data_IF_070970161531
#
_entry.id   IF_070970161531
#
_cell.length_a   1.000
_cell.length_b   1.000
_cell.length_c   1.000
_cell.angle_alpha   90.00
_cell.angle_beta   90.00
_cell.angle_gamma   90.00
#
_symmetry.space_group_name_H-M   'P 1'
#
loop_
_entity.id
_entity.type
_entity.pdbx_description
1 polymer ?
#
# COMPACT_ATOMS: atom_id res chain seq x y z
N UNK A 1 -2.03 15.09 12.96
CA UNK A 1 -2.05 14.08 12.59
C UNK A 1 -1.85 12.64 12.40
N UNK A 2 -2.60 11.64 13.21
CA UNK A 2 -1.46 10.31 13.30
C UNK A 2 -2.01 9.21 12.61
N UNK A 3 -1.56 8.40 11.34
CA UNK A 3 -1.90 7.70 10.76
C UNK A 3 -1.37 6.60 10.76
N UNK A 4 -1.69 5.39 11.07
CA UNK A 4 -1.50 4.10 11.01
C UNK A 4 -1.97 3.27 10.02
N UNK A 5 -0.64 2.37 9.29
CA UNK A 5 -0.42 1.75 8.16
C UNK A 5 -0.20 0.10 8.37
N UNK A 6 -0.87 -0.71 7.69
CA UNK A 6 -0.25 -1.89 7.79
C UNK A 6 -0.26 -2.55 6.19
N UNK A 7 0.94 -2.80 6.37
CA UNK A 7 0.84 -3.39 4.47
C UNK A 7 1.30 -4.94 4.53
N UNK A 8 0.65 -6.11 3.66
CA UNK A 8 0.99 -7.27 4.17
C UNK A 8 0.72 -8.12 3.03
N UNK A 9 1.08 -9.22 3.15
CA UNK A 9 1.32 -10.20 1.64
C UNK A 9 2.18 -11.84 1.62
N UNK A 10 2.63 -12.10 0.90
CA UNK A 10 3.70 -13.26 0.84
C UNK A 10 5.33 -12.55 1.10
N UNK A 11 6.00 -13.00 0.89
CA UNK A 11 7.65 -12.85 1.62
C UNK A 11 8.12 -12.92 -0.38
N UNK A 12 8.72 -11.56 -1.22
CA UNK A 12 8.67 -11.45 -2.33
C UNK A 12 7.41 -10.60 -2.90
N UNK A 13 6.50 -10.22 -2.58
CA UNK A 13 5.65 -8.98 -2.82
C UNK A 13 5.55 -7.58 -2.58
N UNK A 14 7.40 -7.21 -2.24
CA UNK A 14 7.59 -5.96 -1.87
C UNK A 14 6.57 -5.58 -0.46
N UNK A 15 6.14 -6.46 0.42
CA UNK A 15 5.37 -5.29 1.08
C UNK A 15 6.44 -4.70 2.00
N UNK A 16 7.76 -5.18 2.69
CA UNK A 16 8.20 -4.23 3.18
C UNK A 16 8.57 -3.22 2.66
N UNK A 17 9.38 -2.91 1.33
CA UNK A 17 9.41 -1.97 0.80
C UNK A 17 8.33 -0.88 0.02
N UNK A 18 6.80 -1.30 0.67
CA UNK A 18 5.90 -0.44 0.64
C UNK A 18 5.99 0.32 1.91
N UNK A 19 6.15 -0.37 3.04
CA UNK A 19 6.44 0.47 4.00
C UNK A 19 7.41 1.04 4.22
N UNK A 20 8.98 0.58 3.74
CA UNK A 20 9.78 1.64 3.75
C UNK A 20 9.53 3.07 2.86
N UNK A 21 9.09 2.86 1.62
CA UNK A 21 8.68 3.79 0.62
C UNK A 21 8.19 4.89 1.68
N UNK A 22 6.89 4.63 2.16
CA UNK A 22 6.06 5.25 3.06
C UNK A 22 6.38 5.79 4.25
N UNK A 23 7.67 5.47 5.37
CA UNK A 23 8.34 5.79 6.01
C UNK A 23 9.55 7.10 5.43
N UNK A 24 10.49 6.22 4.28
CA UNK A 24 11.24 7.52 3.96
C UNK A 24 10.58 8.34 3.10
N UNK A 25 9.61 8.87 2.52
CA UNK A 25 9.17 9.57 1.84
C UNK A 25 8.34 10.32 2.97
N UNK A 26 7.56 9.61 4.10
CA UNK A 26 7.25 10.59 5.18
C UNK A 26 8.51 11.79 5.97
N UNK A 27 9.09 10.72 6.42
CA UNK A 27 10.77 11.91 6.65
C UNK A 27 11.36 12.48 5.72
N UNK A 28 11.17 12.60 4.85
CA UNK A 28 11.46 13.87 3.65
C UNK A 28 10.44 14.96 3.81
N UNK A 29 9.34 14.80 4.23
CA UNK A 29 8.33 15.37 4.46
C UNK A 29 8.32 16.18 5.99
N UNK A 30 9.41 15.80 6.98
CA UNK A 30 9.30 16.60 8.09
C UNK A 30 8.41 15.54 9.44
N UNK A 31 7.68 14.28 8.47
CA UNK A 31 7.14 13.74 9.40
C UNK A 31 7.70 12.78 10.30
N UNK A 32 7.26 12.82 11.58
CA UNK A 32 7.43 11.54 12.69
C UNK A 32 6.91 10.09 11.85
N UNK A 33 7.90 9.02 11.93
CA UNK A 33 8.01 8.21 11.45
C UNK A 33 7.91 7.09 12.48
N UNK A 34 7.13 5.50 12.38
CA UNK A 34 7.50 4.22 12.52
C UNK A 34 7.83 3.85 11.97
N UNK A 35 8.70 2.55 11.80
CA UNK A 35 8.14 1.23 10.60
C UNK A 35 8.98 0.05 11.40
N UNK A 36 7.90 -0.79 11.52
CA UNK A 36 7.76 -1.71 12.54
C UNK A 36 7.82 -3.11 11.33
N UNK A 37 8.62 -3.56 11.12
CA UNK A 37 8.64 -4.83 10.28
C UNK A 37 8.07 -6.55 10.63
N UNK A 38 7.63 -7.37 10.63
CA UNK A 38 7.11 -8.47 10.75
C UNK A 38 7.32 -9.17 9.68
N UNK A 39 8.21 -10.36 9.81
CA UNK A 39 8.35 -11.63 8.81
C UNK A 39 8.89 -12.92 9.45
N UNK A 40 8.39 -13.90 9.54
CA UNK A 40 8.99 -15.23 10.07
C UNK A 40 10.14 -15.82 9.31
N UNK A 41 10.64 -16.56 9.79
CA UNK A 41 12.08 -17.40 9.77
C UNK A 41 12.18 -17.98 8.13
N UNK A 42 10.88 -18.56 7.71
CA UNK A 42 10.37 -18.71 6.27
C UNK A 42 10.42 -17.57 5.46
N UNK A 43 12.00 -17.80 5.03
CA UNK A 43 12.16 -16.41 3.81
C UNK A 43 11.60 -16.77 2.87
N UNK A 44 10.52 -17.53 2.63
CA UNK A 44 9.98 -18.07 1.09
C UNK A 44 8.99 -18.25 1.33
N UNK A 45 7.97 -17.64 0.42
CA UNK A 45 6.35 -18.39 0.54
C UNK A 45 5.46 -18.14 2.20
N UNK A 46 6.17 -17.54 3.11
CA UNK A 46 5.94 -16.99 4.50
C UNK A 46 5.16 -16.48 4.36
N UNK A 47 4.43 -15.31 5.13
CA UNK A 47 3.38 -14.32 5.65
C UNK A 47 4.56 -13.33 5.56
N UNK A 48 4.43 -12.33 5.75
CA UNK A 48 5.78 -11.06 5.47
C UNK A 48 4.52 -9.54 5.50
N UNK A 49 4.60 -8.55 6.78
CA UNK A 49 3.88 -7.75 6.94
C UNK A 49 4.86 -6.62 7.44
N UNK A 50 4.71 -5.29 7.29
CA UNK A 50 5.12 -4.19 8.41
C UNK A 50 3.92 -3.34 8.17
N UNK A 51 4.07 -2.81 9.87
CA UNK A 51 3.23 -1.27 10.33
C UNK A 51 4.17 -0.30 10.41
N UNK A 52 3.50 0.57 9.50
CA UNK A 52 4.01 2.11 9.47
C UNK A 52 2.91 3.20 10.14
N UNK A 53 3.57 3.63 10.74
CA UNK A 53 3.11 4.92 11.39
C UNK A 53 3.35 6.27 10.77
N UNK A 54 2.65 7.33 10.84
CA UNK A 54 3.33 8.80 10.19
C UNK A 54 2.25 9.35 10.94
N UNK A 55 3.00 10.90 12.03
CA UNK A 55 2.43 11.39 12.22
C UNK A 55 3.42 12.74 12.50
N UNK A 56 2.47 14.21 12.47
CA UNK A 56 2.74 15.20 13.01
C UNK A 56 3.61 15.64 14.11
N UNK A 57 3.21 14.27 15.05
CA UNK A 57 3.89 14.77 16.70
C UNK A 57 4.62 13.49 17.05
N UNK A 58 5.22 13.31 18.04
CA UNK A 58 6.00 12.60 18.40
C UNK A 58 5.47 10.82 18.78
N UNK A 59 5.69 9.85 17.93
CA UNK A 59 5.09 8.59 18.12
C UNK A 59 5.61 8.18 19.78
N UNK A 60 4.45 8.15 20.52
CA UNK A 60 4.39 7.33 21.36
C UNK A 60 4.55 5.23 21.41
N UNK A 61 3.89 5.00 20.26
CA UNK A 61 4.09 3.36 20.28
C UNK A 61 3.74 3.21 18.48
N UNK A 62 4.38 2.40 18.02
CA UNK A 62 4.94 1.71 16.62
C UNK A 62 3.68 1.10 16.20
N UNK A 63 2.59 0.65 17.39
CA UNK A 63 2.03 -0.45 17.10
C UNK A 63 0.37 -0.28 16.82
N UNK A 64 0.17 -1.24 15.70
CA UNK A 64 -1.25 -0.67 14.87
C UNK A 64 -2.44 -2.13 15.31
N UNK A 65 -3.12 -1.57 16.43
CA UNK A 65 -4.00 -2.87 16.86
C UNK A 65 -5.18 -2.94 15.77
N UNK A 66 -5.80 -1.32 15.78
CA UNK A 66 -6.62 -0.77 14.37
C UNK A 66 -6.15 -0.22 13.68
N UNK A 67 -5.52 -0.37 12.77
CA UNK A 67 -5.19 0.49 11.46
C UNK A 67 -5.75 1.02 11.05
N UNK A 68 -5.82 2.31 10.38
CA UNK A 68 -6.95 3.03 9.63
C UNK A 68 -6.65 2.83 8.27
N UNK A 69 -5.21 1.95 7.99
CA UNK A 69 -5.42 1.40 6.50
C UNK A 69 -4.74 0.08 6.49
N UNK A 70 -5.21 -0.79 5.40
CA UNK A 70 -4.29 -1.97 5.20
C UNK A 70 -4.46 -2.12 3.86
N UNK A 71 -3.09 -2.39 3.17
CA UNK A 71 -2.90 -2.65 2.05
C UNK A 71 -2.36 -4.12 1.70
N UNK A 72 -3.29 -4.83 1.30
CA UNK A 72 -3.30 -6.67 1.22
C UNK A 72 -3.13 -7.40 0.21
N UNK A 73 -1.68 -8.10 -0.21
CA UNK A 73 -1.12 -8.50 -1.14
C UNK A 73 -1.50 -9.93 -1.72
N UNK A 74 -2.49 -10.71 -0.22
CA UNK A 74 -3.15 -12.16 -0.96
C UNK A 74 -3.88 -12.53 -0.04
N UNK A 75 -4.66 -13.27 -0.10
CA UNK A 75 -5.76 -14.09 0.58
C UNK A 75 -5.56 -14.17 2.42
N UNK A 76 -4.41 -14.87 2.61
CA UNK A 76 -4.63 -14.95 4.02
C UNK A 76 -4.12 -13.21 4.80
N UNK A 77 -3.39 -12.38 4.26
CA UNK A 77 -3.75 -10.99 4.58
C UNK A 77 -4.62 -10.43 4.44
N UNK A 78 -5.94 -10.49 3.33
CA UNK A 78 -6.87 -10.35 3.67
C UNK A 78 -7.56 -10.35 5.11
N UNK A 79 -7.83 -11.63 5.15
CA UNK A 79 -8.69 -12.53 6.43
C UNK A 79 -8.02 -12.07 7.54
N UNK A 80 -6.45 -11.81 7.54
CA UNK A 80 -5.90 -11.38 9.29
C UNK A 80 -6.29 -9.65 9.16
N UNK A 81 -6.35 -8.85 8.33
CA UNK A 81 -6.75 -7.49 8.53
C UNK A 81 -7.97 -7.06 8.03
N UNK A 82 -8.56 -7.38 7.48
CA UNK A 82 -10.10 -6.94 7.94
C UNK A 82 -11.03 -6.51 8.92
N UNK A 83 -10.80 -7.41 9.61
CA UNK A 83 -11.59 -7.73 10.95
C UNK A 83 -10.57 -6.72 11.68
N UNK A 84 -9.75 -5.91 11.51
CA UNK A 84 -8.87 -5.21 12.28
C UNK A 84 -8.13 -3.46 11.78
N UNK A 85 -8.87 -3.74 11.05
CA UNK A 85 -8.99 -2.21 10.33
C UNK A 85 -9.89 -1.86 10.73
N UNK A 86 -9.72 -0.14 11.51
CA UNK A 86 -10.80 0.46 11.97
C UNK A 86 -12.24 0.94 11.08
N UNK A 87 -13.09 0.73 11.61
CA UNK A 87 -14.40 1.42 10.76
C UNK A 87 -14.27 2.77 10.02
N UNK A 88 -14.59 2.57 9.16
CA UNK A 88 -14.25 3.84 8.14
C UNK A 88 -12.75 4.05 7.52
N UNK A 89 -12.09 2.84 7.86
CA UNK A 89 -10.76 2.59 7.72
C UNK A 89 -10.79 2.20 6.20
N UNK A 90 -9.52 2.14 5.44
CA UNK A 90 -9.38 2.19 4.03
C UNK A 90 -8.43 0.55 3.75
N UNK A 91 -9.32 -0.40 3.17
CA UNK A 91 -8.87 -1.22 2.49
C UNK A 91 -8.44 -1.45 1.07
N UNK A 92 -6.92 -1.31 0.91
CA UNK A 92 -6.84 -1.76 -0.13
C UNK A 92 -6.42 -3.20 -0.90
N UNK A 93 -6.67 -3.34 -1.71
CA UNK A 93 -6.65 -5.00 -2.41
C UNK A 93 -6.34 -5.50 -3.48
N UNK A 94 -4.93 -6.05 -3.44
CA UNK A 94 -4.70 -6.85 -4.81
C UNK A 94 -5.65 -7.86 -5.54
N UNK A 95 -6.44 -7.10 -6.57
CA UNK A 95 -7.66 -8.00 -7.06
C UNK A 95 -7.27 -9.23 -7.62
N UNK A 96 -6.33 -9.05 -8.26
CA UNK A 96 -5.52 -10.11 -9.38
C UNK A 96 -5.14 -11.48 -8.24
N UNK A 97 -4.71 -11.44 -7.22
CA UNK A 97 -4.57 -12.75 -6.04
C UNK A 97 -5.64 -12.71 -5.00
N UNK A 98 -6.22 -12.07 -5.03
CA UNK A 98 -7.25 -12.12 -3.73
C UNK A 98 -8.56 -11.85 -4.40
N UNK A 99 -8.48 -12.95 -4.34
CA UNK A 99 -10.76 -13.34 -4.95
C UNK A 99 -11.95 -13.08 -3.52
N UNK A 100 -11.28 -13.56 -2.84
CA UNK A 100 -11.95 -13.47 -1.45
C UNK A 100 -12.56 -12.02 -1.02
N UNK A 101 -13.89 -12.14 -0.76
CA UNK A 101 -14.71 -10.72 -0.38
C UNK A 101 -14.79 -10.71 0.90
N UNK A 102 -14.49 -9.03 1.14
CA UNK A 102 -14.53 -8.28 1.90
C UNK A 102 -15.79 -8.21 2.93
N UNK A 103 -15.96 -9.00 3.66
CA UNK A 103 -17.25 -9.06 4.30
C UNK A 103 -17.45 -7.89 5.33
N UNK A 104 -16.99 -6.66 5.29
CA UNK A 104 -17.52 -5.73 5.75
C UNK A 104 -17.67 -4.22 5.11
N UNK A 105 -18.99 -3.69 5.44
CA UNK A 105 -20.11 -2.53 4.71
C UNK A 105 -19.40 -1.32 5.08
N UNK A 106 -18.85 -1.26 6.34
CA UNK A 106 -17.84 -0.10 6.70
C UNK A 106 -16.87 0.57 6.49
N UNK A 107 -16.29 -0.23 5.65
CA UNK A 107 -14.63 -0.14 5.30
C UNK A 107 -14.65 0.42 3.97
N UNK A 108 -13.63 1.22 3.69
CA UNK A 108 -13.57 1.83 2.19
C UNK A 108 -12.74 0.96 1.59
N UNK A 109 -13.04 0.02 0.79
CA UNK A 109 -12.21 -0.97 -0.16
C UNK A 109 -12.04 -0.69 -1.51
N UNK A 110 -10.79 -0.65 -1.55
CA UNK A 110 -10.47 -0.29 -2.96
C UNK A 110 -9.88 -1.18 -3.43
N UNK A 111 -9.86 -1.84 -4.64
CA UNK A 111 -9.77 -2.74 -5.27
C UNK A 111 -8.71 -2.74 -6.55
N UNK A 112 -7.54 -3.12 -6.47
CA UNK A 112 -6.68 -2.73 -7.39
C UNK A 112 -5.70 -4.07 -8.12
N UNK A 113 -5.61 -4.46 -9.69
CA UNK A 113 -5.37 -5.39 -10.24
C UNK A 113 -4.13 -5.39 -10.61
N UNK A 114 -3.52 -5.07 -9.10
CA UNK A 114 -2.36 -4.60 -9.48
C UNK A 114 -0.74 -5.50 -9.80
N UNK A 115 -0.98 -6.87 -10.01
CA UNK A 115 0.24 -7.67 -10.64
C UNK A 115 -0.52 -7.84 -12.08
N UNK A 116 -1.55 -7.83 -12.54
CA UNK A 116 -1.80 -8.02 -14.14
C UNK A 116 -1.06 -6.18 -14.70
N UNK A 117 -1.92 -5.43 -13.85
CA UNK A 117 -1.11 -3.73 -14.07
C UNK A 117 0.52 -3.79 -14.70
N UNK A 118 1.23 -4.45 -13.21
CA UNK A 118 2.63 -4.94 -13.60
C UNK A 118 2.85 -5.61 -14.43
N UNK A 119 2.27 -6.43 -14.62
CA UNK A 119 2.40 -7.57 -16.38
C UNK A 119 2.38 -6.69 -17.40
N UNK A 120 1.39 -5.64 -17.40
CA UNK A 120 0.96 -4.88 -18.82
C UNK A 120 2.34 -4.05 -18.75
N UNK A 121 2.72 -3.79 -18.13
CA UNK A 121 3.68 -2.46 -18.07
C UNK A 121 5.10 -3.75 -18.57
N UNK A 122 4.96 -4.80 -18.80
CA UNK A 122 6.59 -5.66 -19.02
C UNK A 122 7.08 -5.75 -17.54
N UNK A 123 7.22 -5.30 -16.62
CA UNK A 123 7.90 -5.84 -15.45
C UNK A 123 6.75 -6.37 -14.09
N UNK A 124 6.75 -7.43 -13.60
CA UNK A 124 6.21 -8.13 -12.81
C UNK A 124 6.07 -7.84 -11.50
N UNK A 125 7.03 -7.76 -11.41
CA UNK A 125 8.33 -7.16 -9.92
C UNK A 125 7.72 -5.82 -9.60
N UNK A 126 6.96 -4.68 -10.23
CA UNK A 126 6.65 -3.46 -9.71
C UNK A 126 4.95 -3.61 -9.83
N UNK A 127 4.43 -4.80 -8.99
CA UNK A 127 3.11 -4.86 -8.72
C UNK A 127 2.92 -4.24 -7.07
N UNK A 128 3.97 -4.23 -6.59
CA UNK A 128 4.35 -3.46 -5.11
C UNK A 128 3.96 -1.69 -5.44
N UNK A 129 4.50 -1.57 -6.36
CA UNK A 129 4.70 0.29 -6.90
C UNK A 129 3.56 0.67 -7.27
N UNK A 130 2.79 -0.48 -8.50
CA UNK A 130 1.59 0.17 -8.34
C UNK A 130 0.44 0.14 -7.27
N UNK A 131 0.31 -1.04 -6.23
CA UNK A 131 -0.19 -0.77 -5.10
C UNK A 131 0.55 0.59 -4.08
N UNK A 132 1.66 0.78 -4.10
CA UNK A 132 2.16 2.37 -3.91
C UNK A 132 1.31 3.37 -4.67
N UNK A 133 1.60 3.75 -5.55
CA UNK A 133 0.50 4.78 -6.70
C UNK A 133 -1.19 4.51 -5.78
N UNK A 134 -1.68 3.38 -5.73
CA UNK A 134 -3.43 3.33 -5.92
C UNK A 134 -3.28 3.86 -4.32
N UNK A 135 -2.36 3.64 -2.63
CA UNK A 135 -2.13 3.92 -1.37
C UNK A 135 -2.38 5.16 -1.72
N UNK A 136 -1.18 5.88 -2.58
CA UNK A 136 -0.95 7.35 -2.37
C UNK A 136 -2.73 8.26 -2.61
N UNK A 137 -3.20 7.72 -3.79
CA UNK A 137 -4.08 8.10 -4.04
C UNK A 137 -5.44 7.99 -3.75
N UNK A 138 -5.90 6.63 -3.10
CA UNK A 138 -6.86 6.84 -2.20
C UNK A 138 -6.68 7.08 -0.50
N UNK A 139 -5.62 7.02 -0.47
CA UNK A 139 -5.56 7.87 1.04
C UNK A 139 -5.07 9.35 1.51
N UNK A 140 -4.23 10.10 0.38
CA UNK A 140 -3.95 11.35 0.70
C UNK A 140 -2.74 11.47 1.48
N UNK A 141 -2.09 10.92 2.17
CA UNK A 141 -1.76 10.98 3.26
C UNK A 141 -0.25 11.52 2.53
N UNK A 142 0.39 11.33 1.56
CA UNK A 142 1.22 12.05 0.78
C UNK A 142 0.91 12.02 -0.79
N UNK A 143 1.56 13.04 -1.00
CA UNK A 143 1.23 13.17 -2.57
C UNK A 143 1.74 12.04 -3.82
N UNK A 144 1.35 11.81 -4.36
CA UNK A 144 1.41 11.25 -5.87
C UNK A 144 3.30 11.27 -5.98
N UNK A 145 3.64 12.95 -6.19
CA UNK A 145 4.86 13.49 -6.39
C UNK A 145 5.86 12.72 -5.12
N UNK A 146 5.96 13.21 -4.34
CA UNK A 146 6.48 12.51 -3.24
C UNK A 146 6.63 11.16 -3.19
N UNK A 147 5.97 10.53 -3.40
CA UNK A 147 6.36 8.87 -3.60
C UNK A 147 7.24 8.89 -4.77
N UNK A 148 6.92 9.61 -5.99
CA UNK A 148 7.79 9.58 -7.05
C UNK A 148 8.88 10.04 -7.07
N UNK A 149 9.55 10.91 -6.46
CA UNK A 149 10.44 11.85 -5.95
C UNK A 149 11.50 10.71 -5.04
N UNK A 150 10.66 10.20 -4.10
CA UNK A 150 11.43 9.28 -2.80
C UNK A 150 11.72 8.66 -3.24
N UNK A 151 10.82 7.59 -4.42
CA UNK A 151 11.31 6.22 -5.30
C UNK A 151 13.07 6.28 -5.98
N UNK A 152 13.33 7.34 -6.26
CA UNK A 152 15.10 8.17 -6.91
C UNK A 152 16.28 7.52 -5.80
N UNK A 153 15.61 7.37 -4.56
CA UNK A 153 16.60 7.38 -3.14
C UNK A 153 16.64 5.91 -2.71
N UNK A 154 15.45 4.92 -3.59
CA UNK A 154 15.38 3.51 -3.06
C UNK A 154 16.10 3.00 -3.93
N UNK A 155 16.18 1.15 -4.00
CA UNK A 155 17.03 0.31 -5.15
C UNK A 155 16.19 0.61 -6.24
N UNK A 156 14.70 0.75 -5.92
CA UNK A 156 14.15 0.74 -7.32
C UNK A 156 14.29 2.15 -8.16
N UNK A 157 14.78 3.11 -8.06
CA UNK A 157 15.50 4.38 -8.51
C UNK A 157 17.09 4.43 -8.89
N UNK A 158 18.16 3.20 -8.63
CA UNK A 158 19.12 3.30 -9.24
C UNK A 158 19.50 3.58 -10.54
N UNK A 159 18.92 2.87 -11.73
CA UNK A 159 18.64 2.89 -13.09
C UNK A 159 18.28 3.64 -13.48
N UNK A 160 18.25 4.91 -14.48
CA UNK A 160 17.34 5.75 -14.56
C UNK A 160 16.27 5.01 -15.69
N UNK A 161 16.67 4.09 -16.35
CA UNK A 161 14.86 3.20 -17.22
C UNK A 161 14.19 2.67 -15.93
N UNK A 162 14.89 2.17 -15.10
CA UNK A 162 14.07 1.44 -13.92
C UNK A 162 13.48 2.33 -13.52
N UNK A 163 13.61 4.00 -13.12
CA UNK A 163 13.22 4.92 -12.63
C UNK A 163 11.58 5.33 -12.96
N UNK A 164 11.88 5.07 -14.59
CA UNK A 164 10.96 5.79 -15.39
C UNK A 164 10.00 5.00 -15.31
N UNK A 165 10.17 3.46 -15.16
CA UNK A 165 9.42 2.45 -15.54
C UNK A 165 8.39 1.94 -13.85
N UNK A 166 9.32 2.46 -12.95
CA UNK A 166 8.44 2.55 -11.42
C UNK A 166 7.45 4.14 -11.20
N UNK A 167 7.97 5.02 -11.71
CA UNK A 167 7.29 6.35 -11.41
C UNK A 167 6.01 5.77 -12.77
N UNK A 168 5.88 5.24 -13.85
CA UNK A 168 4.60 5.11 -14.53
C UNK A 168 4.13 4.17 -13.68
N UNK A 169 4.81 3.06 -12.99
CA UNK A 169 3.53 2.21 -12.43
C UNK A 169 2.86 2.83 -11.28
N UNK A 170 3.47 3.58 -10.35
CA UNK A 170 3.22 4.50 -9.29
C UNK A 170 1.81 5.21 -10.16
N UNK A 171 1.82 5.60 -11.45
CA UNK A 171 0.44 6.30 -11.89
C UNK A 171 -0.48 5.80 -12.50
N UNK A 172 -0.26 4.56 -13.12
CA UNK A 172 -0.97 3.19 -13.68
C UNK A 172 -2.20 2.91 -11.93
N UNK A 173 -1.12 2.87 -10.92
CA UNK A 173 -1.53 2.28 -9.81
C UNK A 173 -2.84 3.64 -8.83
N UNK A 174 -2.46 4.75 -9.11
CA UNK A 174 -2.76 6.05 -8.78
C UNK A 174 -4.20 5.65 -9.63
N UNK A 175 -4.41 6.25 -11.36
CA UNK A 175 -5.27 6.19 -12.00
C UNK A 175 -6.47 4.58 -11.35
N UNK A 176 -5.89 3.44 -11.32
CA UNK A 176 -6.65 2.55 -11.15
C UNK A 176 -7.34 2.44 -9.62
N UNK A 177 -6.66 3.51 -8.54
CA UNK A 177 -7.76 3.74 -7.53
C UNK A 177 -8.92 4.59 -7.91
N UNK A 178 -8.15 5.53 -8.24
CA UNK A 178 -9.04 6.64 -8.65
C UNK A 178 -10.49 5.87 -9.17
N UNK A 179 -10.43 5.35 -10.35
CA UNK A 179 -11.45 4.95 -11.22
C UNK A 179 -11.89 3.76 -9.99
N UNK A 180 -11.51 3.29 -9.33
CA UNK A 180 -12.36 2.08 -8.52
C UNK A 180 -13.09 2.91 -7.61
N UNK A 181 -12.85 4.44 -7.52
CA UNK A 181 -13.32 5.55 -5.90
C UNK A 181 -14.41 5.92 -6.85
N UNK A 182 -14.54 6.27 -7.83
CA UNK A 182 -15.25 6.60 -8.58
C UNK A 182 -16.68 5.79 -8.91
N UNK A 183 -16.00 4.68 -9.51
CA UNK A 183 -17.20 3.98 -9.16
C UNK A 183 -18.15 3.31 -8.13
N UNK A 184 -17.26 3.31 -6.86
CA UNK A 184 -18.23 3.32 -5.54
C UNK A 184 -18.79 4.13 -5.42
N UNK A 185 -18.69 5.25 -5.72
CA UNK A 185 -19.49 6.72 -5.77
C UNK A 185 -20.69 6.87 -6.35
N UNK A 186 -20.61 6.15 -7.48
CA UNK A 186 -21.41 6.22 -8.38
C UNK A 186 -22.15 5.33 -8.02
N UNK A 187 -22.11 3.90 -7.64
CA UNK A 187 -23.22 2.89 -6.88
C UNK A 187 -23.73 3.00 -5.42
N UNK A 188 -22.69 4.32 -4.32
CA UNK A 188 -23.75 5.01 -3.28
C UNK A 188 -24.81 5.64 -4.08
N UNK A 189 -25.24 6.47 -5.20
CA UNK A 189 -25.71 7.46 -5.35
C UNK A 189 -26.91 6.85 -6.64
N UNK A 190 -27.26 5.57 -6.65
CA UNK A 190 -28.26 4.58 -7.21
C UNK A 190 -29.20 3.97 -6.07
#
# INVERSE_FOLDING_TARGET
MTIKSVFAGFGGQGVLMMGYMLALTAMRQGKNVTYLPSYGAEVRGGTANCTVVVSDDEIASPVASSPDIAVVMNNPSLLKYANLVRPGGIMLVNSTLVGSVVNRQDLNVVKVPATDLAHELGEDRSANVVMMGAFAQATGVLSLEAFSEALAETNLGKKPKVLELNRHALQVGADSARQALEAARSAASK
#
